data_IF_951240475967
#
_entry.id   IF_951240475967
#
_cell.length_a   1.000
_cell.length_b   1.000
_cell.length_c   1.000
_cell.angle_alpha   90.00
_cell.angle_beta   90.00
_cell.angle_gamma   90.00
#
_symmetry.space_group_name_H-M   'P 1'
#
loop_
_entity.id
_entity.type
_entity.pdbx_description
1 polymer ?
#
# COMPACT_ATOMS: atom_id res chain seq x y z
N UNK A 1 -14.05 1.42 -9.38
CA UNK A 1 -13.44 2.18 -8.36
C UNK A 1 -13.96 2.68 -7.53
N UNK A 2 -13.40 3.08 -6.36
CA UNK A 2 -13.99 3.86 -5.05
C UNK A 2 -13.13 4.95 -4.47
N UNK A 3 -13.29 6.17 -4.26
CA UNK A 3 -12.41 7.06 -3.48
C UNK A 3 -13.01 7.35 -2.10
N UNK A 4 -12.21 6.85 -1.50
CA UNK A 4 -12.89 7.09 0.04
C UNK A 4 -11.26 7.88 0.90
N UNK A 5 -11.62 8.43 1.97
CA UNK A 5 -11.16 9.74 2.92
C UNK A 5 -11.64 10.01 3.89
N UNK A 6 -11.23 10.35 4.95
CA UNK A 6 -11.85 10.52 6.51
C UNK A 6 -10.99 12.15 6.67
N UNK A 7 -11.69 12.64 7.41
CA UNK A 7 -10.50 13.45 8.44
C UNK A 7 -9.96 13.63 9.08
N UNK A 8 -8.63 14.48 9.20
CA UNK A 8 -6.90 14.08 9.21
C UNK A 8 -6.55 12.96 8.32
N UNK A 9 -7.29 12.15 7.38
CA UNK A 9 -6.90 11.23 6.57
C UNK A 9 -6.73 11.80 5.00
N UNK A 10 -6.51 11.13 4.24
CA UNK A 10 -6.76 11.50 2.75
C UNK A 10 -7.11 10.55 1.82
N UNK A 11 -7.54 11.70 0.24
CA UNK A 11 -7.74 10.87 -0.50
C UNK A 11 -7.60 9.72 -1.34
N UNK A 12 -8.49 8.10 -1.08
CA UNK A 12 -7.26 7.33 -1.44
C UNK A 12 -7.80 6.99 -2.40
N UNK A 13 -7.72 6.46 -3.71
CA UNK A 13 -8.44 5.48 -4.60
C UNK A 13 -8.52 4.00 -4.72
N UNK A 14 -9.32 3.37 -4.70
CA UNK A 14 -9.19 2.12 -4.89
C UNK A 14 -9.99 1.55 -5.90
N UNK A 15 -8.79 0.58 -6.85
CA UNK A 15 -9.68 -0.10 -8.37
C UNK A 15 -9.37 -1.30 -7.73
N UNK A 16 -9.88 -2.25 -9.30
CA UNK A 16 -9.91 -3.92 -8.67
C UNK A 16 -11.23 -4.11 -7.89
N UNK A 17 -11.95 -3.87 -7.60
CA UNK A 17 -13.26 -3.86 -6.35
C UNK A 17 -14.70 -4.68 -7.62
N UNK A 18 -15.06 -5.89 -7.52
CA UNK A 18 -15.95 -6.56 -7.96
C UNK A 18 -16.94 -6.56 -7.44
N UNK A 19 -17.19 -6.51 -6.35
CA UNK A 19 -18.32 -6.78 -5.10
C UNK A 19 -19.11 -5.81 -4.55
N UNK A 20 -19.91 -4.99 -5.71
CA UNK A 20 -20.84 -3.96 -5.44
C UNK A 20 -21.82 -4.60 -4.25
N UNK A 21 -21.94 -5.38 -3.60
CA UNK A 21 -22.79 -5.87 -2.98
C UNK A 21 -22.35 -5.17 -1.32
N UNK A 22 -20.94 -5.46 -1.08
CA UNK A 22 -19.73 -5.79 -0.07
C UNK A 22 -18.77 -4.45 0.02
N UNK A 23 -19.66 -3.52 -0.92
CA UNK A 23 -18.76 -1.87 -1.43
C UNK A 23 -18.54 -1.32 0.31
N UNK A 24 -19.70 -2.15 1.26
CA UNK A 24 -19.69 -1.02 2.52
C UNK A 24 -18.52 -1.53 3.11
N UNK A 25 -18.07 -2.70 3.34
CA UNK A 25 -17.16 -3.56 3.83
C UNK A 25 -15.65 -2.93 3.83
N UNK A 26 -15.58 -2.32 2.16
CA UNK A 26 -14.20 -2.46 1.92
C UNK A 26 -14.08 -0.66 2.00
N UNK A 27 -15.32 -0.17 2.43
CA UNK A 27 -14.96 1.37 2.93
C UNK A 27 -14.91 0.99 4.50
N UNK A 28 -15.81 0.59 5.02
CA UNK A 28 -15.04 0.08 6.53
C UNK A 28 -13.85 0.14 6.93
N UNK A 29 -13.15 -0.74 6.23
CA UNK A 29 -11.69 -1.09 6.50
C UNK A 29 -10.75 -0.46 6.28
N UNK A 30 -11.16 0.43 5.15
CA UNK A 30 -10.58 1.70 4.43
C UNK A 30 -10.18 2.80 5.58
N UNK A 31 -11.56 3.12 6.30
CA UNK A 31 -11.87 4.31 6.90
C UNK A 31 -11.01 3.21 8.21
N UNK A 32 -10.87 2.83 8.78
CA UNK A 32 -10.29 1.40 9.53
C UNK A 32 -8.47 2.01 9.58
N UNK A 33 -8.05 1.64 8.82
CA UNK A 33 -6.68 1.66 7.96
C UNK A 33 -6.18 3.25 8.56
N UNK A 34 -7.14 3.90 7.72
CA UNK A 34 -6.54 5.17 7.85
C UNK A 34 -6.68 5.80 9.37
N UNK A 35 -7.52 5.26 10.16
CA UNK A 35 -7.88 5.92 11.40
C UNK A 35 -6.32 4.94 12.07
N UNK A 36 -6.35 3.69 12.05
CA UNK A 36 -5.42 3.04 12.92
C UNK A 36 -4.10 3.57 12.48
N UNK A 37 -3.56 4.21 11.51
CA UNK A 37 -2.21 4.30 11.05
C UNK A 37 -2.15 5.93 11.44
N UNK A 38 -2.78 6.81 11.45
CA UNK A 38 -3.05 8.12 12.06
C UNK A 38 -3.14 8.05 13.54
N UNK A 39 -3.81 7.13 14.50
CA UNK A 39 -3.64 7.32 15.64
C UNK A 39 -1.68 6.02 16.20
N UNK A 40 -1.71 5.19 15.67
CA UNK A 40 -0.30 4.79 15.55
C UNK A 40 0.30 5.52 15.27
N UNK A 41 0.76 6.56 14.06
CA UNK A 41 1.84 7.98 14.06
C UNK A 41 1.53 9.12 15.09
N UNK A 42 0.61 9.07 15.71
CA UNK A 42 0.10 9.94 17.15
C UNK A 42 1.09 9.31 18.33
N UNK A 43 1.44 8.36 18.27
CA UNK A 43 2.23 7.49 19.26
C UNK A 43 3.50 7.26 19.39
N UNK A 44 4.14 7.36 18.04
CA UNK A 44 5.42 7.42 17.74
C UNK A 44 5.98 8.81 17.96
N UNK A 45 7.25 9.02 18.54
CA UNK A 45 8.06 9.83 18.19
C UNK A 45 8.20 10.15 16.56
N UNK A 46 8.82 11.74 16.28
CA UNK A 46 9.13 11.57 14.94
C UNK A 46 10.77 12.09 15.04
N UNK A 47 11.76 11.02 14.22
CA UNK A 47 12.65 10.24 14.33
C UNK A 47 13.53 10.01 12.88
N UNK A 48 14.30 10.30 12.53
CA UNK A 48 14.98 9.63 11.36
C UNK A 48 14.99 8.49 11.12
N UNK A 49 14.47 8.19 10.16
CA UNK A 49 14.56 6.91 9.76
C UNK A 49 16.06 6.69 9.13
N UNK A 50 16.99 5.76 9.81
CA UNK A 50 18.63 5.90 9.29
C UNK A 50 18.38 4.54 8.17
N UNK A 51 19.07 4.79 7.20
CA UNK A 51 19.36 3.70 6.17
C UNK A 51 20.54 3.50 5.31
N UNK A 52 21.37 2.18 5.49
CA UNK A 52 23.09 2.33 4.63
C UNK A 52 22.80 1.29 3.61
N UNK A 53 23.72 0.74 3.04
CA UNK A 53 24.24 -0.32 2.51
C UNK A 53 24.64 -0.76 3.34
N UNK A 54 24.23 -2.64 3.70
CA UNK A 54 25.07 -3.08 4.81
C UNK A 54 25.76 -4.74 4.27
N UNK A 55 25.48 -4.61 3.03
CA UNK A 55 25.68 -6.22 2.31
C UNK A 55 27.16 -6.60 3.00
N UNK A 56 28.51 -5.63 2.78
CA UNK A 56 29.38 -5.99 4.04
C UNK A 56 29.34 -6.94 5.04
N UNK A 57 28.50 -6.36 5.76
CA UNK A 57 28.16 -7.86 6.88
C UNK A 57 27.52 -9.04 6.68
N UNK A 58 26.90 -8.95 5.44
CA UNK A 58 26.56 -10.26 4.83
C UNK A 58 27.39 -11.76 3.79
N UNK A 59 28.47 -11.20 4.12
CA UNK A 59 29.75 -11.28 3.15
C UNK A 59 30.16 -13.20 3.41
N UNK A 60 29.46 -13.53 4.64
CA UNK A 60 29.48 -15.25 5.27
C UNK A 60 28.05 -15.30 5.82
N UNK A 61 27.06 -14.85 5.12
CA UNK A 61 26.10 -15.19 5.72
C UNK A 61 25.84 -16.99 5.56
N UNK A 62 24.87 -17.67 6.71
CA UNK A 62 24.10 -18.38 6.54
C UNK A 62 22.77 -18.44 6.09
N UNK A 63 22.32 -17.52 5.52
CA UNK A 63 21.23 -17.14 5.23
C UNK A 63 21.03 -17.06 3.98
N UNK A 64 20.34 -18.35 3.51
CA UNK A 64 19.85 -19.11 1.69
C UNK A 64 19.50 -17.99 1.28
N UNK A 65 19.03 -17.07 1.48
CA UNK A 65 18.23 -15.84 0.19
C UNK A 65 18.99 -15.00 0.72
N UNK A 66 19.56 -14.23 1.67
CA UNK A 66 20.91 -13.19 1.31
C UNK A 66 21.67 -13.71 0.71
N UNK A 67 22.29 -14.67 0.68
CA UNK A 67 23.37 -15.47 0.38
C UNK A 67 23.30 -15.45 -1.52
N UNK A 68 21.72 -16.05 -1.80
CA UNK A 68 21.63 -16.01 -3.01
C UNK A 68 21.42 -14.66 -3.93
N UNK A 69 20.82 -13.80 -3.26
CA UNK A 69 21.24 -12.68 -3.96
C UNK A 69 22.45 -11.81 -4.02
N UNK A 70 23.05 -11.61 -3.07
CA UNK A 70 25.00 -11.64 -3.27
C UNK A 70 25.43 -12.48 -4.21
N UNK A 71 25.53 -13.74 -4.03
CA UNK A 71 25.97 -13.96 -5.46
C UNK A 71 25.99 -13.71 -7.07
N UNK A 72 24.98 -13.19 -7.17
CA UNK A 72 24.01 -12.31 -7.79
C UNK A 72 24.65 -11.12 -8.34
N UNK A 73 25.44 -10.67 -7.80
CA UNK A 73 25.66 -9.11 -7.41
C UNK A 73 24.93 -7.90 -7.01
N UNK A 74 23.69 -9.02 -5.98
CA UNK A 74 22.56 -7.65 -5.13
C UNK A 74 23.42 -7.07 -4.00
N UNK A 75 22.41 -6.23 -3.33
CA UNK A 75 22.68 -5.45 -2.33
C UNK A 75 21.96 -5.98 -1.04
N UNK A 76 22.56 -5.88 -0.22
CA UNK A 76 21.62 -5.63 0.91
C UNK A 76 21.81 -4.08 1.81
N UNK A 77 20.45 -3.72 1.89
CA UNK A 77 19.88 -2.24 2.60
C UNK A 77 19.61 -2.77 3.84
N UNK A 78 19.49 -1.69 4.96
CA UNK A 78 18.86 -1.56 5.80
C UNK A 78 18.22 -0.23 6.36
N UNK A 79 17.53 -0.33 7.12
CA UNK A 79 16.63 0.36 7.67
C UNK A 79 16.44 0.46 9.15
N UNK A 80 16.51 1.39 9.64
CA UNK A 80 16.33 1.83 11.12
C UNK A 80 14.92 2.56 11.31
N UNK A 81 14.12 1.68 11.86
CA UNK A 81 12.71 2.19 12.40
C UNK A 81 12.32 2.33 13.59
N UNK A 82 12.81 4.00 14.10
CA UNK A 82 12.98 3.69 15.38
C UNK A 82 11.29 3.86 15.89
N UNK A 83 10.95 3.26 17.29
CA UNK A 83 10.12 2.93 18.36
C UNK A 83 8.82 1.89 17.74
N UNK A 84 8.95 1.16 16.54
CA UNK A 84 8.35 0.04 15.77
C UNK A 84 8.62 -1.38 16.73
N UNK A 85 9.57 -1.47 17.78
CA UNK A 85 9.27 -3.02 18.34
C UNK A 85 7.83 -2.89 18.80
N UNK A 86 7.84 -4.32 18.32
CA UNK A 86 6.22 -4.99 18.71
C UNK A 86 4.97 -4.09 18.12
N UNK A 87 5.01 -2.99 17.08
CA UNK A 87 4.36 -2.26 16.31
C UNK A 87 4.17 -3.33 15.07
N UNK A 88 5.18 -3.87 14.33
CA UNK A 88 5.31 -3.98 13.08
C UNK A 88 3.80 -5.23 13.03
N UNK A 89 3.75 -5.90 14.07
CA UNK A 89 2.45 -7.09 14.10
C UNK A 89 1.13 -6.45 14.68
N UNK A 90 1.11 -5.03 14.73
CA UNK A 90 -0.34 -4.40 15.37
C UNK A 90 -1.05 -4.37 14.03
N UNK A 91 -2.34 -4.77 13.83
CA UNK A 91 -3.36 -4.77 12.96
C UNK A 91 -3.75 -3.74 12.49
N UNK A 92 -3.58 -3.09 11.23
CA UNK A 92 -4.26 -1.86 10.50
C UNK A 92 -5.66 -2.21 9.96
N UNK A 93 -5.73 -3.07 9.85
CA UNK A 93 -6.94 -2.90 8.73
C UNK A 93 -7.52 -4.45 8.24
N UNK A 94 -8.73 -5.22 9.40
CA UNK A 94 -8.65 -6.62 8.66
C UNK A 94 -7.25 -7.46 9.09
N UNK A 95 -7.28 -8.34 8.22
CA UNK A 95 -5.77 -9.43 8.33
C UNK A 95 -4.49 -8.63 7.93
N UNK A 96 -4.53 -7.72 7.80
CA UNK A 96 -3.35 -6.84 7.38
C UNK A 96 -2.47 -5.58 8.76
N UNK A 97 -1.27 -5.76 7.98
CA UNK A 97 -0.48 -5.33 9.91
C UNK A 97 0.57 -4.16 9.09
N UNK A 98 0.91 -3.64 9.95
CA UNK A 98 1.61 -2.30 9.77
C UNK A 98 3.01 -2.76 9.34
N UNK A 99 3.71 -3.67 9.10
CA UNK A 99 4.32 -4.23 8.45
C UNK A 99 3.90 -4.63 7.00
N UNK A 100 3.26 -4.52 6.90
CA UNK A 100 2.54 -5.07 5.04
C UNK A 100 2.71 -3.80 4.28
N UNK A 101 2.21 -2.29 5.38
CA UNK A 101 1.78 -1.01 4.71
C UNK A 101 3.24 -0.71 4.23
N UNK A 102 4.53 -1.22 5.19
CA UNK A 102 6.10 -1.10 4.25
C UNK A 102 6.20 -2.25 2.98
N UNK A 103 6.52 -3.42 3.18
CA UNK A 103 6.54 -4.30 2.69
C UNK A 103 5.67 -4.18 1.21
N UNK A 104 4.49 -3.26 0.90
CA UNK A 104 4.12 -3.31 -0.54
C UNK A 104 4.39 -2.09 -1.35
N UNK A 105 5.21 -0.98 -0.31
CA UNK A 105 6.23 0.09 -0.72
C UNK A 105 7.47 -0.15 -1.43
N UNK A 106 8.24 -1.67 -0.65
CA UNK A 106 8.91 -2.30 -0.81
C UNK A 106 8.47 -3.54 -2.28
N UNK A 107 8.11 -3.46 -2.45
CA UNK A 107 7.19 -4.61 -3.33
C UNK A 107 6.73 -3.84 -5.00
N UNK A 108 6.78 -2.53 -5.01
CA UNK A 108 6.31 -1.90 -5.73
C UNK A 108 7.53 -1.59 -6.44
N UNK A 109 9.02 -1.20 -6.14
CA UNK A 109 10.16 -1.69 -6.55
C UNK A 109 10.91 -3.11 -7.13
N UNK A 110 10.03 -4.25 -6.84
CA UNK A 110 10.25 -5.45 -7.71
C UNK A 110 10.97 -6.16 -6.55
N UNK A 111 11.22 -6.02 -5.39
CA UNK A 111 11.57 -6.57 -3.81
C UNK A 111 10.56 -7.28 -3.48
N UNK A 112 11.16 -8.61 -3.20
CA UNK A 112 10.00 -9.92 -2.41
C UNK A 112 9.17 -9.46 -1.24
N UNK A 113 10.11 -8.77 -0.61
CA UNK A 113 9.66 -8.16 1.15
C UNK A 113 10.87 -7.56 1.31
N UNK A 114 10.31 -7.65 2.89
CA UNK A 114 11.02 -6.67 3.98
C UNK A 114 11.81 -8.00 5.05
N UNK A 115 12.79 -8.30 5.92
CA UNK A 115 12.82 -8.73 6.39
C UNK A 115 13.13 -7.92 7.72
N UNK A 116 12.32 -8.40 9.08
CA UNK A 116 12.80 -7.61 10.08
C UNK A 116 12.83 -8.04 11.80
N UNK A 117 13.35 -6.79 12.81
CA UNK A 117 13.79 -7.77 14.05
C UNK A 117 12.38 -8.01 14.67
N UNK A 118 11.27 -7.81 14.38
CA UNK A 118 10.28 -8.08 15.14
C UNK A 118 9.61 -9.10 14.08
N UNK A 119 10.61 -10.07 13.72
CA UNK A 119 9.72 -10.98 12.93
C UNK A 119 10.81 -12.20 13.90
N UNK A 120 10.15 -13.96 13.33
CA UNK A 120 11.13 -14.63 14.55
C UNK A 120 12.65 -14.59 13.32
N UNK A 121 13.87 -13.83 14.10
CA UNK A 121 14.42 -13.63 13.32
C UNK A 121 15.43 -14.95 13.44
N UNK A 122 14.91 -15.84 14.95
CA UNK A 122 15.83 -17.34 14.63
C UNK A 122 15.76 -18.44 13.20
N UNK A 123 14.79 -18.28 12.96
CA UNK A 123 14.06 -18.88 11.78
C UNK A 123 15.12 -18.49 10.45
N UNK A 124 15.33 -17.90 10.35
CA UNK A 124 16.09 -17.17 9.49
C UNK A 124 17.90 -17.40 9.50
N UNK A 125 18.07 -17.55 10.71
CA UNK A 125 19.55 -17.78 10.98
C UNK A 125 20.71 -16.47 10.92
N UNK A 126 19.76 -15.65 11.07
CA UNK A 126 19.99 -13.51 10.91
C UNK A 126 20.51 -12.82 12.31
N UNK A 127 20.57 -14.04 13.53
CA UNK A 127 20.46 -13.23 14.59
C UNK A 127 21.90 -12.23 15.22
N UNK A 128 22.86 -13.16 14.43
CA UNK A 128 24.46 -11.96 14.42
C UNK A 128 24.37 -10.87 13.61
N UNK A 129 24.03 -11.32 11.98
CA UNK A 129 24.13 -10.06 11.50
C UNK A 129 23.16 -8.93 12.06
N UNK A 130 22.01 -8.87 12.19
CA UNK A 130 20.92 -8.32 13.19
C UNK A 130 21.43 -7.48 14.23
N UNK A 131 22.32 -8.08 14.75
CA UNK A 131 23.15 -7.54 15.80
C UNK A 131 24.12 -6.77 15.17
N UNK A 132 25.05 -6.89 14.34
CA UNK A 132 26.01 -6.06 13.75
C UNK A 132 25.64 -5.25 12.72
N UNK A 133 24.63 -5.29 12.14
CA UNK A 133 23.46 -3.95 11.59
C UNK A 133 22.79 -3.07 12.58
N UNK A 134 22.58 -3.63 14.02
CA UNK A 134 22.07 -2.72 15.02
C UNK A 134 23.13 -2.03 15.52
N UNK A 135 24.08 -2.42 15.75
CA UNK A 135 25.50 -1.86 16.44
C UNK A 135 25.48 -0.41 15.31
N UNK A 136 25.80 -0.78 13.96
CA UNK A 136 25.82 0.02 12.52
C UNK A 136 25.29 0.90 12.96
N UNK A 137 23.95 0.94 13.15
CA UNK A 137 22.87 1.63 12.94
C UNK A 137 22.43 2.55 14.40
N UNK A 138 23.29 1.94 15.47
CA UNK A 138 22.95 2.68 16.53
C UNK A 138 21.83 2.95 17.03
N UNK A 139 21.12 1.06 17.12
CA UNK A 139 19.98 0.73 17.58
C UNK A 139 19.60 0.79 19.37
N UNK A 140 18.22 1.37 19.24
CA UNK A 140 17.78 1.35 20.25
C UNK A 140 16.90 -0.04 20.66
N UNK A 141 16.68 0.02 22.32
CA UNK A 141 15.92 -1.28 22.38
C UNK A 141 14.73 -1.15 21.94
N UNK A 142 14.02 0.11 21.01
CA UNK A 142 12.40 0.19 20.98
C UNK A 142 12.79 -0.15 19.21
N UNK A 143 14.01 0.63 18.50
CA UNK A 143 13.50 0.48 17.79
C UNK A 143 13.82 -0.85 16.69
N UNK A 144 13.09 -0.74 15.29
CA UNK A 144 13.07 -2.01 14.75
C UNK A 144 14.52 -2.21 13.71
N UNK A 145 14.76 -2.64 12.99
CA UNK A 145 15.98 -3.06 11.75
C UNK A 145 14.76 -3.86 10.67
N UNK A 146 15.01 -3.42 9.85
CA UNK A 146 14.55 -3.76 8.57
C UNK A 146 15.54 -4.12 7.41
N UNK A 147 15.65 -5.44 6.66
CA UNK A 147 16.33 -5.70 5.54
C UNK A 147 15.74 -6.02 4.08
N UNK A 148 16.44 -5.31 3.39
CA UNK A 148 15.65 -5.22 2.30
C UNK A 148 17.01 -5.99 1.21
N UNK A 149 17.00 -7.05 0.71
CA UNK A 149 17.58 -8.05 -0.27
C UNK A 149 17.46 -7.93 -1.25
N UNK A 150 17.96 -6.93 -2.48
CA UNK A 150 17.75 -7.37 -3.84
C UNK A 150 18.83 -7.41 -4.73
N UNK A 151 18.74 -7.10 -6.07
CA UNK A 151 19.59 -6.11 -6.98
C UNK A 151 19.79 -4.83 -6.76
N UNK A 152 21.30 -4.50 -6.72
CA UNK A 152 21.32 -3.12 -5.75
C UNK A 152 20.98 -1.95 -6.59
N UNK A 153 20.03 -2.14 -7.43
CA UNK A 153 19.17 -0.24 -7.67
C UNK A 153 18.03 -0.81 -7.03
N UNK A 154 17.59 -1.97 -6.76
CA UNK A 154 16.27 -2.39 -6.68
C UNK A 154 16.25 -2.01 -5.03
N UNK A 155 16.86 -2.33 -4.40
CA UNK A 155 16.83 -2.65 -3.30
C UNK A 155 17.75 -1.07 -2.74
N UNK A 156 18.30 -0.69 -3.08
CA UNK A 156 18.55 1.23 -2.97
C UNK A 156 16.91 1.38 -3.54
N UNK A 157 16.26 1.30 -4.16
CA UNK A 157 15.35 1.91 -4.22
C UNK A 157 14.03 2.04 -3.45
N UNK A 158 13.58 0.23 -2.83
CA UNK A 158 12.74 0.09 -2.13
C UNK A 158 13.33 0.52 -0.56
N UNK A 159 14.40 0.70 -0.28
CA UNK A 159 15.01 1.15 0.85
C UNK A 159 14.61 2.66 0.68
N UNK A 160 14.73 3.68 -0.37
CA UNK A 160 14.57 4.75 0.08
C UNK A 160 12.82 4.60 -0.09
N UNK A 161 12.10 3.77 -0.82
CA UNK A 161 10.76 3.97 -0.87
C UNK A 161 9.96 3.73 1.00
N UNK A 162 10.56 2.49 1.25
CA UNK A 162 10.13 2.38 2.82
C UNK A 162 10.68 3.21 3.74
N UNK A 163 11.86 4.03 3.38
CA UNK A 163 12.07 4.95 4.34
C UNK A 163 11.16 6.23 4.38
N UNK A 164 10.69 6.58 2.96
CA UNK A 164 9.76 7.70 2.83
C UNK A 164 8.53 7.43 3.70
N UNK A 165 7.80 6.05 3.05
CA UNK A 165 6.55 5.94 3.76
C UNK A 165 6.51 5.48 5.59
N UNK A 166 8.05 5.31 6.06
CA UNK A 166 7.68 5.44 7.60
C UNK A 166 7.50 6.77 8.08
N UNK A 167 8.64 7.78 7.37
CA UNK A 167 8.52 8.94 7.65
C UNK A 167 7.06 9.35 7.91
N UNK A 168 6.08 9.09 6.47
CA UNK A 168 5.01 9.27 7.02
C UNK A 168 4.44 8.81 7.43
N UNK A 169 4.52 7.80 8.13
CA UNK A 169 3.85 7.23 9.14
C UNK A 169 4.11 7.68 10.42
N UNK A 170 5.43 8.24 10.92
CA UNK A 170 6.04 9.03 12.08
C UNK A 170 5.16 10.04 12.08
N UNK A 171 4.73 11.06 10.79
CA UNK A 171 4.23 12.15 10.54
C UNK A 171 2.19 11.66 11.02
N UNK A 172 2.15 10.67 11.04
CA UNK A 172 1.07 10.48 11.23
C UNK A 172 0.06 11.12 9.79
N UNK A 173 0.93 10.94 8.91
CA UNK A 173 0.01 11.24 7.11
C UNK A 173 -0.30 9.66 6.75
N UNK A 174 -1.65 10.21 5.95
CA UNK A 174 -2.15 8.98 4.97
C UNK A 174 -1.54 9.41 3.61
N UNK A 175 -0.74 9.24 2.72
CA UNK A 175 -0.67 9.57 1.42
C UNK A 175 -1.61 9.01 0.76
N UNK A 176 -1.91 10.31 -0.19
CA UNK A 176 -3.01 10.33 -1.50
C UNK A 176 -2.23 9.36 -2.61
N UNK A 177 -3.07 8.20 -2.71
CA UNK A 177 -2.55 6.85 -3.38
C UNK A 177 -3.43 6.07 -3.70
N UNK A 178 -3.56 5.59 -5.19
CA UNK A 178 -4.01 4.10 -5.41
C UNK A 178 -4.12 3.27 -5.06
N UNK A 179 -4.93 2.43 -4.62
CA UNK A 179 -4.45 1.08 -3.47
C UNK A 179 -5.53 -0.20 -4.93
N UNK A 180 -5.35 -1.34 -4.45
CA UNK A 180 -5.90 -2.43 -5.40
C UNK A 180 -7.29 -3.13 -3.95
N UNK A 181 -8.16 -3.32 -3.96
CA UNK A 181 -8.88 -4.19 -3.59
C UNK A 181 -8.96 -5.50 -3.28
N UNK A 182 -8.42 -5.82 -2.46
CA UNK A 182 -8.48 -7.41 -2.18
C UNK A 182 -9.75 -8.65 -1.71
N UNK A 183 -9.54 -9.42 -1.94
CA UNK A 183 -10.58 -10.39 -1.78
C UNK A 183 -11.24 -10.69 -0.34
N UNK A 184 -10.26 -10.10 0.78
CA UNK A 184 -10.90 -9.89 2.55
C UNK A 184 -11.19 -8.28 2.50
N UNK A 185 -11.61 -7.60 1.54
CA UNK A 185 -12.14 -6.28 1.14
C UNK A 185 -11.01 -5.60 1.86
N UNK A 186 -9.97 -6.25 2.02
CA UNK A 186 -8.65 -4.87 2.40
C UNK A 186 -8.18 -3.69 1.37
N UNK A 187 -6.89 -3.23 1.81
CA UNK A 187 -6.63 -3.07 0.64
C UNK A 187 -4.90 -2.61 0.39
N UNK A 188 -4.41 -2.87 -0.65
CA UNK A 188 -2.90 -2.86 -1.09
C UNK A 188 -2.43 -1.77 -1.95
N UNK A 189 -1.27 -1.40 -1.19
CA UNK A 189 -1.01 -0.47 -2.42
C UNK A 189 -0.39 -0.69 -3.68
N UNK A 190 -0.70 0.55 -4.43
CA UNK A 190 -0.55 -0.06 -5.87
C UNK A 190 0.59 1.36 -6.45
N UNK A 191 0.12 2.67 -6.09
CA UNK A 191 1.05 3.45 -6.80
C UNK A 191 0.48 5.12 -6.40
N UNK A 192 1.31 5.75 -6.72
CA UNK A 192 1.19 7.46 -6.18
C UNK A 192 -0.10 7.22 -6.91
N UNK A 193 -1.05 8.70 -6.47
CA UNK A 193 -2.20 9.28 -6.85
C UNK A 193 -2.27 9.55 -8.36
N UNK A 194 -2.65 9.45 -9.49
CA UNK A 194 -2.31 10.35 -10.28
C UNK A 194 -2.46 12.01 -10.95
N UNK A 195 -1.58 12.34 -11.41
CA UNK A 195 -1.44 13.81 -11.16
C UNK A 195 -2.87 14.42 -12.32
N UNK A 196 -3.39 15.15 -12.11
CA UNK A 196 -4.48 16.08 -12.69
C UNK A 196 -4.38 15.99 -14.26
N UNK A 197 -5.21 15.40 -14.81
CA UNK A 197 -5.19 15.24 -16.44
C UNK A 197 -5.45 16.61 -17.20
N UNK A 198 -4.35 16.92 -18.45
CA UNK A 198 -4.38 18.15 -18.89
C UNK A 198 -5.71 17.68 -20.41
N UNK A 199 -6.06 18.21 -20.30
CA UNK A 199 -7.22 18.30 -21.64
C UNK A 199 -7.27 19.43 -22.67
N UNK A 200 -7.22 18.94 -23.78
CA UNK A 200 -6.86 19.92 -25.30
C UNK A 200 -8.62 19.96 -25.82
N UNK A 201 -9.54 20.68 -26.84
CA UNK A 201 -10.07 20.31 -27.52
C UNK A 201 -9.87 18.91 -28.25
N UNK A 202 -10.28 18.33 -28.49
CA UNK A 202 -10.23 17.07 -29.33
C UNK A 202 -11.16 18.14 -31.14
N UNK A 203 -10.58 19.03 -31.86
CA UNK A 203 -10.49 19.14 -33.13
C UNK A 203 -10.93 18.52 -34.56
N UNK A 204 -11.00 17.24 -34.59
CA UNK A 204 -10.75 16.27 -35.57
C UNK A 204 -12.45 15.86 -35.44
N UNK A 205 -13.07 16.11 -34.68
CA UNK A 205 -14.79 15.29 -34.51
C UNK A 205 -15.33 16.95 -33.96
N UNK A 206 -16.10 17.56 -34.84
CA UNK A 206 -17.47 18.28 -35.13
C UNK A 206 -17.94 18.28 -34.35
N UNK A 207 -18.49 18.89 -33.51
CA UNK A 207 -19.04 19.45 -32.01
C UNK A 207 -20.82 19.00 -32.58
N UNK A 208 -20.91 17.80 -31.79
CA UNK A 208 -22.30 17.13 -31.85
C UNK A 208 -23.64 18.14 -31.19
N UNK A 209 -24.63 18.57 -31.88
CA UNK A 209 -25.80 19.10 -31.31
C UNK A 209 -26.76 18.43 -30.81
N UNK A 210 -27.72 18.26 -29.79
CA UNK A 210 -28.49 17.79 -29.14
C UNK A 210 -29.45 18.37 -29.00
N UNK A 211 -30.45 18.17 -30.05
CA UNK A 211 -32.11 19.29 -29.83
C UNK A 211 -33.11 18.85 -28.95
N UNK A 212 -33.99 19.52 -28.11
CA UNK A 212 -34.84 19.51 -27.24
C UNK A 212 -35.93 18.32 -27.94
N UNK A 213 -36.34 17.96 -29.17
CA UNK A 213 -37.16 17.50 -29.86
C UNK A 213 -36.35 15.92 -29.38
N UNK A 214 -34.81 15.70 -29.95
CA UNK A 214 -34.09 14.83 -29.75
C UNK A 214 -34.24 14.08 -28.02
N UNK A 215 -34.31 15.31 -27.29
CA UNK A 215 -33.88 14.57 -25.63
C UNK A 215 -35.63 13.99 -25.33
N UNK A 216 -36.80 14.75 -26.13
CA UNK A 216 -37.78 14.66 -25.50
C UNK A 216 -38.26 13.29 -26.29
N UNK A 217 -37.76 12.93 -27.65
CA UNK A 217 -38.26 11.44 -28.23
C UNK A 217 -37.45 10.14 -27.08
N UNK A 218 -35.93 10.49 -26.58
CA UNK A 218 -35.28 9.47 -25.68
C UNK A 218 -36.01 9.76 -24.18
N UNK A 219 -36.18 10.15 -23.77
CA UNK A 219 -37.05 10.54 -22.15
C UNK A 219 -38.61 9.24 -22.57
N UNK A 220 -39.43 9.77 -23.39
CA UNK A 220 -40.20 9.30 -23.51
C UNK A 220 -40.12 7.46 -24.00
N UNK A 221 -39.24 7.49 -24.57
CA UNK A 221 -38.39 5.55 -25.02
C UNK A 221 -37.46 5.16 -23.80
N UNK A 222 -37.42 5.79 -22.73
CA UNK A 222 -36.67 4.79 -21.96
C UNK A 222 -37.34 3.45 -21.28
N UNK A 223 -35.84 2.79 -21.47
CA UNK A 223 -36.16 1.46 -21.24
C UNK A 223 -36.31 1.14 -19.91
N UNK A 224 -37.37 0.16 -19.55
CA UNK A 224 -37.63 -0.54 -18.19
C UNK A 224 -36.19 -0.36 -17.40
N UNK A 225 -36.07 0.16 -15.99
CA UNK A 225 -35.09 -0.99 -15.30
C UNK A 225 -35.28 -2.50 -15.00
N UNK A 226 -34.40 -2.98 -14.52
CA UNK A 226 -34.12 -4.76 -13.82
C UNK A 226 -35.26 -4.35 -13.22
N UNK A 227 -35.68 -3.98 -12.16
CA UNK A 227 -36.67 -3.81 -11.14
C UNK A 227 -37.68 -3.81 -11.59
N UNK A 228 -38.40 -3.13 -12.50
CA UNK A 228 -39.48 -2.96 -12.99
C UNK A 228 -40.00 -3.89 -13.92
N UNK A 229 -38.94 -4.39 -15.19
CA UNK A 229 -38.96 -5.39 -15.66
C UNK A 229 -39.13 -7.13 -15.16
N UNK A 230 -38.52 -6.88 -13.47
CA UNK A 230 -39.06 -7.99 -12.85
C UNK A 230 -40.55 -8.20 -12.10
N UNK A 231 -40.75 -7.12 -11.59
CA UNK A 231 -41.88 -6.61 -11.59
C UNK A 231 -43.13 -7.33 -12.80
N UNK A 232 -43.43 -6.43 -13.63
CA UNK A 232 -44.16 -6.74 -14.93
C UNK A 232 -43.90 -8.09 -15.26
N UNK A 233 -42.99 -9.02 -15.53
CA UNK A 233 -42.89 -10.32 -16.01
C UNK A 233 -43.70 -10.83 -14.81
N UNK A 234 -42.95 -11.00 -13.02
CA UNK A 234 -43.95 -11.61 -12.32
C UNK A 234 -45.92 -11.24 -12.50
N UNK A 235 -45.89 -10.73 -12.83
CA UNK A 235 -47.69 -9.85 -13.06
C UNK A 235 -48.31 -10.67 -14.16
N UNK A 236 -47.59 -10.36 -15.06
CA UNK A 236 -47.45 -11.39 -16.88
C UNK A 236 -47.83 -12.47 -16.94
N UNK A 237 -46.41 -13.04 -16.01
CA UNK A 237 -46.33 -14.68 -16.76
C UNK A 237 -46.05 -15.52 -15.53
N UNK A 238 -46.19 -15.13 -13.78
CA UNK A 238 -46.42 -15.74 -12.73
C UNK A 238 -45.18 -16.08 -12.65
#
# INVERSE_FOLDING_TARGET
DVNVSIEEGSRVEIKGFQDVKNIHKLIELEVERQKNLIELGKELDEEEVLGDNVTHLFDDTDNQIISTVIENDGAVYALKLPGLTGKMKQEISGDRYVAEELVDYAKEQGVQGILHTDEDIEKYDLVEEFGEVGDMLKKNEEDVIALIAAPEDQAKSAAQRVKKRAEMLYAGEIPEETRGAEQDFTTSYMRPLPGAARMYPETDIPPVRITDERIEEIDENLPETLEEKRDRLKDEIG
#
